data_IF_298079699197
#
_entry.id   IF_298079699197
#
_cell.length_a   1.000
_cell.length_b   1.000
_cell.length_c   1.000
_cell.angle_alpha   90.00
_cell.angle_beta   90.00
_cell.angle_gamma   90.00
#
_symmetry.space_group_name_H-M   'P 1'
#
loop_
_entity.id
_entity.type
_entity.pdbx_description
1 polymer ?
#
# COMPACT_ATOMS: atom_id res chain seq x y z
N UNK A 1 -15.92 -3.11 -6.51
CA UNK A 1 -14.57 -3.81 -6.77
C UNK A 1 -13.92 -2.96 -5.73
N UNK A 2 -13.62 -3.73 -4.97
CA UNK A 2 -12.58 -3.35 -3.55
C UNK A 2 -10.83 -2.70 -3.69
N UNK A 3 -10.74 -1.77 -2.92
CA UNK A 3 -9.38 -1.61 -3.26
C UNK A 3 -9.03 -1.78 -2.09
N UNK A 4 -7.51 -2.41 -2.18
CA UNK A 4 -6.97 -2.72 -0.80
C UNK A 4 -5.45 -1.90 -0.73
N UNK A 5 -4.96 -1.35 0.58
CA UNK A 5 -4.08 -0.56 0.76
C UNK A 5 -2.83 -1.13 0.76
N UNK A 6 -2.12 -1.00 0.30
CA UNK A 6 -0.60 -1.92 -0.05
C UNK A 6 0.58 -1.22 0.57
N UNK A 7 0.72 -1.79 1.58
CA UNK A 7 2.31 -1.47 2.76
C UNK A 7 3.45 -1.56 2.18
N UNK A 8 4.31 -0.80 2.08
CA UNK A 8 5.59 -1.33 2.30
C UNK A 8 6.44 -1.49 3.31
N UNK A 9 6.85 -2.65 4.39
CA UNK A 9 7.17 -3.01 5.55
C UNK A 9 8.57 -3.22 5.41
N UNK A 10 9.46 -3.25 4.13
CA UNK A 10 10.58 -3.39 3.83
C UNK A 10 11.02 -1.90 3.01
N UNK A 11 12.56 -2.04 2.79
CA UNK A 11 13.39 -1.50 2.02
C UNK A 11 12.69 -1.83 0.50
N UNK A 12 11.97 -2.13 -0.47
CA UNK A 12 11.37 -2.61 -1.56
C UNK A 12 11.45 -1.20 -2.83
N UNK A 13 12.19 -2.28 -3.43
CA UNK A 13 12.46 -1.47 -5.12
C UNK A 13 11.12 -1.17 -5.56
N UNK A 14 10.91 0.53 -6.30
CA UNK A 14 10.12 1.25 -6.81
C UNK A 14 9.89 -0.09 -8.56
N UNK A 15 10.75 -0.29 -9.18
CA UNK A 15 10.83 -1.27 -10.24
C UNK A 15 9.49 -2.50 -9.41
N UNK A 16 10.15 -3.30 -8.41
CA UNK A 16 9.48 -4.33 -7.98
C UNK A 16 8.29 -3.91 -7.73
N UNK A 17 7.85 -2.85 -7.04
CA UNK A 17 6.49 -2.34 -6.85
C UNK A 17 5.46 -2.05 -8.01
N UNK A 18 6.53 -1.88 -9.09
CA UNK A 18 5.67 -1.40 -10.51
C UNK A 18 5.22 -2.57 -11.26
N UNK A 19 6.55 -4.37 -10.76
CA UNK A 19 6.07 -5.29 -11.69
C UNK A 19 4.87 -5.70 -10.93
N UNK A 20 4.60 -5.68 -9.66
CA UNK A 20 3.66 -6.27 -8.95
C UNK A 20 2.32 -5.33 -9.25
N UNK A 21 1.75 -4.15 -9.70
CA UNK A 21 1.07 -3.50 -9.61
C UNK A 21 0.62 -3.77 -10.99
N UNK A 22 1.37 -3.77 -12.11
CA UNK A 22 1.34 -4.22 -13.64
C UNK A 22 0.75 -5.15 -13.54
N UNK A 23 0.89 -6.40 -12.79
CA UNK A 23 -0.02 -7.93 -12.94
C UNK A 23 -1.35 -7.42 -13.03
N UNK A 24 -2.11 -8.23 -13.85
CA UNK A 24 -3.63 -8.22 -13.72
C UNK A 24 -4.54 -8.82 -12.55
N UNK A 25 -3.78 -9.31 -11.87
CA UNK A 25 -4.98 -10.09 -10.47
C UNK A 25 -4.36 -8.53 -9.41
N UNK A 26 -3.70 -7.62 -9.73
CA UNK A 26 -3.35 -7.34 -8.44
C UNK A 26 -3.18 -5.18 -8.45
N UNK A 27 -4.39 -5.29 -9.94
CA UNK A 27 -4.94 -4.31 -10.16
C UNK A 27 -6.12 -3.09 -8.90
N UNK A 28 -5.56 -3.52 -8.54
CA UNK A 28 -7.00 -3.27 -6.58
C UNK A 28 -5.85 -2.77 -5.55
N UNK A 29 -4.56 -2.57 -5.58
CA UNK A 29 -3.81 -1.79 -5.33
C UNK A 29 -3.44 -0.39 -5.06
N UNK A 30 -3.58 0.58 -4.08
CA UNK A 30 -3.26 1.83 -3.86
C UNK A 30 -2.15 1.63 -2.56
N UNK A 31 -0.83 2.31 -3.44
CA UNK A 31 0.35 2.57 -2.64
C UNK A 31 -0.03 3.48 -1.37
N UNK A 32 0.52 2.41 -0.05
CA UNK A 32 0.83 3.74 0.74
C UNK A 32 1.92 4.25 0.95
N UNK A 33 2.97 5.66 1.17
CA UNK A 33 3.63 6.01 0.71
C UNK A 33 4.42 6.24 2.39
N UNK A 34 3.22 7.05 2.66
CA UNK A 34 3.71 7.50 4.41
C UNK A 34 2.64 7.25 5.54
N UNK A 35 3.28 7.33 6.55
CA UNK A 35 2.07 7.71 7.02
C UNK A 35 1.51 8.92 7.48
N UNK A 36 1.72 10.34 7.27
CA UNK A 36 1.56 10.98 7.43
C UNK A 36 1.03 11.74 5.31
N UNK A 37 1.07 10.57 4.40
CA UNK A 37 0.43 10.72 3.54
C UNK A 37 -1.04 11.57 3.35
N UNK A 38 -1.37 12.64 2.71
CA UNK A 38 -2.38 13.55 2.94
C UNK A 38 -3.63 12.78 1.73
N UNK A 39 -3.16 11.89 1.18
CA UNK A 39 -4.06 11.37 0.13
C UNK A 39 -3.47 10.48 -0.28
N UNK A 40 -4.66 9.41 -0.81
CA UNK A 40 -4.28 8.33 -1.31
C UNK A 40 -5.07 8.46 -2.95
N UNK A 41 -4.58 7.58 -3.88
CA UNK A 41 -5.28 6.93 -5.20
C UNK A 41 -6.89 6.75 -5.24
N UNK A 42 -7.46 6.84 -6.00
CA UNK A 42 -9.11 6.89 -5.72
C UNK A 42 -9.23 5.86 -6.03
N UNK A 43 -8.47 4.77 -6.81
CA UNK A 43 -8.55 3.36 -7.45
C UNK A 43 -7.28 2.48 -7.61
N UNK A 44 -6.69 2.66 -8.04
CA UNK A 44 -4.91 1.99 -7.90
C UNK A 44 -4.10 2.98 -8.09
N UNK A 45 -2.64 2.73 -7.80
CA UNK A 45 -1.34 3.13 -7.93
C UNK A 45 -1.53 3.09 -9.47
N UNK A 46 -1.42 4.14 -10.34
CA UNK A 46 -0.86 3.67 -11.85
C UNK A 46 0.88 3.73 -11.81
N UNK A 47 1.35 2.32 -12.45
CA UNK A 47 2.87 2.39 -12.75
C UNK A 47 3.40 3.04 -13.91
N UNK A 48 4.49 4.12 -14.01
CA UNK A 48 5.69 3.54 -13.03
C UNK A 48 5.58 3.76 -11.50
N UNK A 49 6.20 3.12 -11.15
CA UNK A 49 6.48 3.70 -9.45
C UNK A 49 7.53 4.46 -9.46
N UNK A 50 7.28 5.53 -9.05
CA UNK A 50 8.92 6.85 -9.51
C UNK A 50 9.79 6.80 -7.69
N UNK A 51 10.35 6.46 -7.54
CA UNK A 51 11.33 6.73 -5.58
C UNK A 51 10.49 7.37 -5.11
N UNK A 52 10.00 7.24 -3.53
CA UNK A 52 9.40 7.83 -3.00
C UNK A 52 10.27 7.30 -1.30
N UNK A 53 9.70 8.21 -0.44
CA UNK A 53 10.18 7.97 0.78
C UNK A 53 9.03 6.95 1.49
N UNK A 54 9.44 5.94 2.02
CA UNK A 54 8.81 4.46 2.74
C UNK A 54 9.20 4.62 4.11
N UNK A 55 7.93 5.23 4.57
CA UNK A 55 7.71 5.56 6.17
C UNK A 55 7.05 4.46 6.71
N UNK A 56 6.68 3.35 6.42
CA UNK A 56 6.84 1.88 6.80
C UNK A 56 7.45 0.97 7.40
N UNK A 57 8.79 1.27 6.79
CA UNK A 57 9.89 0.10 6.96
C UNK A 57 9.87 -0.26 8.62
N UNK A 58 10.00 -1.56 8.99
CA UNK A 58 9.77 -2.19 10.03
C UNK A 58 8.56 -2.27 10.91
N UNK A 59 7.22 -1.80 10.60
CA UNK A 59 6.10 -1.85 10.76
C UNK A 59 5.78 -3.16 10.44
N UNK A 60 5.72 -4.09 11.80
CA UNK A 60 4.17 -5.26 11.71
C UNK A 60 2.80 -5.12 11.10
N UNK A 61 2.22 -6.05 11.07
CA UNK A 61 0.91 -6.19 10.64
C UNK A 61 0.46 -5.21 11.66
N UNK A 62 0.10 -5.51 13.25
CA UNK A 62 -0.53 -5.13 14.54
C UNK A 62 -0.47 -3.43 14.57
N UNK A 63 0.51 -3.17 14.01
CA UNK A 63 1.24 -1.42 13.85
C UNK A 63 0.36 -0.65 12.45
N UNK A 64 0.08 -1.73 11.69
CA UNK A 64 -0.22 -1.01 10.38
C UNK A 64 -1.98 -1.45 10.53
N UNK A 65 -2.47 -2.13 11.23
CA UNK A 65 -4.22 -2.67 11.68
C UNK A 65 -4.04 -0.87 13.18
N UNK A 66 -3.56 -0.94 13.62
CA UNK A 66 -3.71 0.15 14.49
C UNK A 66 -3.42 1.06 14.08
N UNK A 67 -2.97 1.97 13.03
CA UNK A 67 -2.66 2.74 11.91
C UNK A 67 -4.24 3.04 11.37
N UNK A 68 -4.85 2.23 10.31
CA UNK A 68 -5.70 2.14 9.89
C UNK A 68 -7.14 2.43 10.51
N UNK A 69 -6.92 1.74 12.34
CA UNK A 69 -7.87 1.64 12.96
C UNK A 69 -7.88 3.16 13.13
N UNK A 70 -7.25 3.91 13.87
CA UNK A 70 -6.98 5.23 14.29
C UNK A 70 -5.97 6.28 14.06
N UNK A 71 -5.40 6.33 13.28
CA UNK A 71 -4.21 6.89 13.24
C UNK A 71 -4.38 7.09 12.17
N UNK A 72 -5.22 6.80 10.47
CA UNK A 72 -4.87 7.14 9.17
C UNK A 72 -6.24 8.42 9.05
N UNK A 73 -5.68 9.65 8.72
CA UNK A 73 -6.70 10.53 8.56
C UNK A 73 -7.47 10.32 8.00
N UNK A 74 -9.08 10.82 8.26
CA UNK A 74 -9.98 10.42 7.79
C UNK A 74 -10.10 11.06 6.45
N UNK A 75 -9.19 12.19 6.33
CA UNK A 75 -9.23 13.33 5.21
C UNK A 75 -8.29 12.37 4.03
N UNK A 76 -7.85 11.70 4.56
CA UNK A 76 -6.87 10.78 3.21
C UNK A 76 -7.63 9.86 2.48
N UNK A 77 -9.15 9.42 3.19
CA UNK A 77 -9.75 8.37 2.34
C UNK A 77 -10.74 9.66 1.66
N UNK A 78 -10.36 9.36 0.52
CA UNK A 78 -11.91 10.37 -0.07
C UNK A 78 -12.88 9.39 0.12
N UNK A 79 -14.29 9.71 0.29
CA UNK A 79 -15.41 9.19 0.14
C UNK A 79 -16.04 8.44 -1.01
N UNK A 80 -15.35 8.55 -2.07
CA UNK A 80 -15.26 7.96 -3.50
C UNK A 80 -14.36 7.15 -3.69
N UNK A 81 -13.49 6.65 -2.34
CA UNK A 81 -12.47 5.62 -2.73
C UNK A 81 -12.74 4.32 -2.31
N UNK A 82 -12.93 3.42 -2.83
CA UNK A 82 -13.58 2.18 -2.36
C UNK A 82 -12.48 1.39 -1.48
N UNK A 83 -11.81 2.20 -0.58
CA UNK A 83 -10.69 1.71 0.47
C UNK A 83 -11.49 1.66 1.79
N UNK A 84 -11.06 -0.40 1.88
CA UNK A 84 -11.70 -0.40 3.38
C UNK A 84 -10.60 -0.20 4.86
N UNK A 85 -10.71 -0.25 5.51
CA UNK A 85 -9.49 -0.01 6.72
C UNK A 85 -9.38 -1.21 6.72
N UNK A 86 -10.45 -2.35 6.70
CA UNK A 86 -9.99 -3.79 7.05
C UNK A 86 -9.14 -4.85 6.20
N UNK A 87 -9.10 -4.11 5.27
CA UNK A 87 -8.01 -5.25 4.21
C UNK A 87 -6.89 -4.41 3.64
N UNK A 88 -5.89 -4.76 4.03
CA UNK A 88 -4.34 -4.55 3.39
C UNK A 88 -3.67 -5.63 3.06
N UNK A 89 -2.24 -5.33 2.21
CA UNK A 89 -1.42 -6.37 1.88
C UNK A 89 0.04 -5.45 2.44
N UNK A 90 0.82 -6.46 2.69
CA UNK A 90 2.37 -5.87 3.21
C UNK A 90 3.36 -6.24 2.43
N UNK A 91 4.03 -5.80 2.16
CA UNK A 91 5.55 -6.34 1.45
C UNK A 91 6.48 -6.12 2.12
N UNK A 92 7.27 -7.13 2.54
CA UNK A 92 8.00 -7.58 2.39
C UNK A 92 9.58 -8.29 2.65
N UNK A 93 10.46 -8.18 2.92
CA UNK A 93 11.76 -8.99 2.77
C UNK A 93 11.91 -10.67 1.91
N UNK A 94 10.93 -11.51 2.41
CA UNK A 94 10.05 -12.65 2.41
C UNK A 94 9.14 -12.61 0.93
N UNK A 95 8.41 -11.53 0.87
CA UNK A 95 7.42 -11.31 -0.17
C UNK A 95 8.31 -10.81 -1.90
N UNK A 96 9.33 -10.47 -1.61
CA UNK A 96 10.06 -9.84 -2.51
C UNK A 96 10.64 -11.48 -2.78
N UNK A 97 11.30 -12.17 -1.70
CA UNK A 97 12.06 -13.52 -2.61
C UNK A 97 10.77 -14.83 -3.25
N UNK A 98 9.67 -14.70 -2.41
CA UNK A 98 8.79 -15.90 -2.96
C UNK A 98 8.01 -15.61 -4.52
N UNK A 99 8.22 -14.42 -4.80
CA UNK A 99 7.29 -14.25 -6.05
C UNK A 99 5.99 -15.23 -6.29
N UNK A 100 5.35 -15.29 -4.96
CA UNK A 100 3.53 -15.83 -4.53
C UNK A 100 3.04 -14.75 -4.60
N UNK A 101 2.37 -14.01 -5.33
CA UNK A 101 1.18 -12.89 -5.08
C UNK A 101 -0.46 -13.54 -5.78
#
# INVERSE_FOLDING_TARGET
MTTYLLFCTADISPNTITKLLEQPRTNCFVLAKDPSQASFDHWRTNPPIHAFQNGFIGWDAARIQRYLEGELPESALNPKTNITKEQFAMLDKKSERQRQW
#
